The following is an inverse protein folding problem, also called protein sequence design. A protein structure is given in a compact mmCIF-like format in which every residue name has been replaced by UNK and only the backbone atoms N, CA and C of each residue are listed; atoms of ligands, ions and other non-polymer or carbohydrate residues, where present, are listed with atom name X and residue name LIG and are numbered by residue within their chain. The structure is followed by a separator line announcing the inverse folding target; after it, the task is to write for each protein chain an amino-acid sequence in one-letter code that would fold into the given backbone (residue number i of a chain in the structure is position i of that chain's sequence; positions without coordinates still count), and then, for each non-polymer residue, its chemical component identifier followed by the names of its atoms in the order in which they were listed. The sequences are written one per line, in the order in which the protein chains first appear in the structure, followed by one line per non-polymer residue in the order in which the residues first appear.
data_IF_817023460642
#
_entry.id   IF_817023460642
#
_cell.length_a   1.000
_cell.length_b   1.000
_cell.length_c   1.000
_cell.angle_alpha   90.00
_cell.angle_beta   90.00
_cell.angle_gamma   90.00
#
_symmetry.space_group_name_H-M   'P 1'
#
loop_
_entity.id
_entity.type
_entity.pdbx_description
1 polymer ?
#
# COMPACT_ATOMS: atom_id res chain seq x y z
N UNK A 1 21.26 -16.86 20.73
CA UNK A 1 20.75 -17.02 19.48
C UNK A 1 20.01 -15.63 19.91
N UNK A 2 21.12 -14.44 19.54
CA UNK A 2 19.85 -13.19 19.28
C UNK A 2 18.89 -12.94 18.24
N UNK A 3 17.40 -12.94 18.52
CA UNK A 3 16.84 -12.58 17.53
C UNK A 3 16.92 -11.02 17.40
N UNK A 4 17.64 -11.13 16.28
CA UNK A 4 17.67 -9.57 15.97
C UNK A 4 16.15 -8.94 15.50
N UNK A 5 15.51 -8.31 15.92
CA UNK A 5 13.81 -7.40 15.56
C UNK A 5 14.15 -7.13 14.41
N UNK A 6 14.09 -7.30 13.60
CA UNK A 6 13.70 -6.80 11.94
C UNK A 6 12.93 -5.79 12.09
N UNK A 7 13.74 -4.51 12.20
CA UNK A 7 12.59 -3.27 12.38
C UNK A 7 12.16 -3.26 11.06
N UNK A 8 10.80 -3.08 10.11
CA UNK A 8 10.44 -2.78 8.82
C UNK A 8 9.70 -1.92 8.76
N UNK A 9 11.23 -0.82 8.09
CA UNK A 9 10.50 0.92 7.95
C UNK A 9 9.60 0.92 6.85
N UNK A 10 8.39 1.29 6.73
CA UNK A 10 7.95 1.14 5.75
C UNK A 10 7.30 2.94 5.55
N UNK A 11 7.83 3.60 4.04
CA UNK A 11 8.07 4.68 3.29
C UNK A 11 6.99 4.82 2.47
N UNK A 12 6.09 5.93 3.12
CA UNK A 12 4.62 6.01 2.50
C UNK A 12 4.96 7.47 1.33
N UNK A 13 4.92 7.42 0.45
CA UNK A 13 4.72 8.77 -0.71
C UNK A 13 4.16 8.77 -1.34
N UNK A 14 3.74 9.99 -1.55
CA UNK A 14 2.63 10.24 -2.52
C UNK A 14 3.10 10.21 -4.06
N UNK A 15 1.85 9.49 -4.95
CA UNK A 15 2.20 9.10 -5.90
C UNK A 15 1.07 8.97 -7.01
N UNK A 16 1.29 8.80 -8.25
CA UNK A 16 0.21 9.10 -8.72
C UNK A 16 -0.39 7.15 -9.27
N UNK A 17 -1.26 6.97 -8.80
CA UNK A 17 -1.42 5.78 -8.91
C UNK A 17 -2.88 5.34 -9.62
N UNK A 18 -2.54 4.14 -10.90
CA UNK A 18 -3.30 3.75 -12.06
C UNK A 18 -4.16 3.05 -11.74
N UNK A 19 -5.37 3.02 -11.73
CA UNK A 19 -6.66 2.32 -11.74
C UNK A 19 -7.17 1.77 -13.30
N UNK A 20 -7.53 0.64 -13.58
CA UNK A 20 -7.96 0.85 -14.40
C UNK A 20 -7.41 1.56 -15.81
N UNK A 21 -8.07 2.23 -16.71
CA UNK A 21 -7.41 3.55 -17.22
C UNK A 21 -7.35 5.13 -16.70
N UNK A 22 -7.59 4.98 -15.71
CA UNK A 22 -7.85 6.36 -15.34
C UNK A 22 -6.83 6.52 -13.95
N UNK A 23 -5.73 7.65 -13.80
CA UNK A 23 -4.84 8.04 -12.88
C UNK A 23 -5.63 8.22 -11.82
N UNK A 24 -5.29 8.62 -10.04
CA UNK A 24 -5.87 8.99 -9.23
C UNK A 24 -4.84 9.74 -8.59
N UNK A 25 -4.83 10.55 -7.66
CA UNK A 25 -3.99 10.63 -6.33
C UNK A 25 -3.96 9.81 -5.76
N UNK A 26 -2.81 9.82 -4.42
CA UNK A 26 -2.67 8.34 -3.87
C UNK A 26 -1.22 8.60 -3.20
N UNK A 27 -0.90 6.95 -2.66
CA UNK A 27 0.52 7.11 -2.01
C UNK A 27 0.82 5.86 -2.45
N UNK A 28 2.68 5.72 -2.62
CA UNK A 28 2.75 3.87 -2.75
C UNK A 28 3.78 4.17 -1.70
N UNK A 29 3.36 2.52 -1.41
CA UNK A 29 4.04 1.97 0.20
C UNK A 29 5.52 0.99 -0.54
N UNK A 30 6.16 1.62 0.15
CA UNK A 30 7.61 0.68 0.08
C UNK A 30 7.93 0.54 1.34
N UNK A 31 9.04 -0.51 1.11
CA UNK A 31 9.47 -1.40 2.25
C UNK A 31 11.36 -1.65 1.70
N UNK A 32 12.01 -0.37 2.56
CA UNK A 32 13.26 -0.12 1.81
C UNK A 32 13.40 0.45 0.11
N UNK A 33 13.39 -0.76 -0.48
CA UNK A 33 13.47 -0.23 -2.53
C UNK A 33 12.82 -1.11 -3.15
N UNK A 34 11.87 -1.75 -2.35
CA UNK A 34 10.67 -3.13 -2.73
C UNK A 34 9.21 -1.60 -2.78
N UNK A 35 8.54 -2.02 -3.67
CA UNK A 35 7.39 -1.61 -3.86
C UNK A 35 6.01 -2.68 -2.97
N UNK A 36 5.75 -2.43 -1.88
CA UNK A 36 4.93 -3.35 -1.36
C UNK A 36 3.37 -3.18 -1.95
N UNK A 37 2.51 -2.41 -2.07
CA UNK A 37 1.32 -1.46 -2.56
C UNK A 37 1.58 -0.21 -3.14
N UNK A 38 0.17 -0.08 -4.00
CA UNK A 38 -0.23 1.83 -4.05
C UNK A 38 -1.66 1.90 -3.34
N UNK A 39 -2.11 2.71 -2.56
CA UNK A 39 -3.18 3.06 -2.70
C UNK A 39 -3.82 4.28 -3.44
N UNK A 40 -4.94 4.29 -4.08
CA UNK A 40 -5.34 5.40 -4.84
C UNK A 40 -6.52 6.41 -3.66
N UNK A 41 -6.53 7.25 -3.32
CA UNK A 41 -7.42 8.35 -3.24
C UNK A 41 -8.98 8.38 -4.14
N UNK A 42 -9.75 7.56 -3.60
CA UNK A 42 -10.90 7.91 -4.36
C UNK A 42 -12.16 8.18 -3.53
N UNK A 43 -12.65 9.49 -3.96
CA UNK A 43 -14.23 9.96 -2.99
C UNK A 43 -14.12 9.95 -1.87
N UNK A 44 -12.58 9.96 -1.09
CA UNK A 44 -12.20 10.37 0.22
C UNK A 44 -11.96 8.75 0.54
N UNK A 45 -11.79 7.95 0.18
CA UNK A 45 -11.27 6.75 0.48
C UNK A 45 -10.22 6.25 -0.08
N UNK A 46 -9.75 5.18 0.67
CA UNK A 46 -8.21 4.85 0.32
C UNK A 46 -8.46 3.60 -0.58
N UNK A 47 -8.35 3.16 -1.54
CA UNK A 47 -8.26 2.42 -2.17
C UNK A 47 -7.38 1.28 -2.76
N UNK A 48 -6.67 0.35 -1.86
CA UNK A 48 -5.39 -0.52 -2.46
C UNK A 48 -5.53 -1.41 -3.83
N UNK A 49 -4.78 -0.55 -4.59
CA UNK A 49 -4.29 -0.97 -5.73
C UNK A 49 -3.68 -1.78 -6.84
N UNK A 50 -3.87 -2.56 -7.15
CA UNK A 50 -2.78 -4.09 -7.23
C UNK A 50 -2.86 -4.37 -8.69
N UNK A 51 -1.50 -3.94 -9.42
CA UNK A 51 -1.71 -4.21 -11.20
C UNK A 51 -2.90 -3.44 -11.58
N UNK A 52 -3.12 -2.39 -11.58
CA UNK A 52 -4.11 -1.55 -12.06
C UNK A 52 -5.80 -1.92 -11.74
N UNK A 53 -5.39 -2.45 -10.89
CA UNK A 53 -7.08 -3.08 -10.02
C UNK A 53 -7.22 -3.18 -8.43
N UNK A 54 -8.43 -2.47 -8.23
CA UNK A 54 -8.64 -2.34 -7.03
C UNK A 54 -8.72 -3.49 -6.01
N UNK A 55 -8.18 -3.83 -5.10
CA UNK A 55 -7.87 -5.35 -4.56
C UNK A 55 -8.91 -4.84 -2.74
N UNK A 56 -8.86 -3.59 -2.42
CA UNK A 56 -10.43 -3.13 -1.49
C UNK A 56 -10.02 -2.01 -0.66
N UNK A 57 -11.01 -1.45 -0.21
CA UNK A 57 -11.52 -0.25 0.10
C UNK A 57 -11.60 0.40 1.46
N UNK A 58 -10.90 1.31 1.63
CA UNK A 58 -10.98 1.68 3.44
C UNK A 58 -10.97 3.34 3.48
N UNK A 59 -11.90 3.22 4.44
CA UNK A 59 -12.11 4.60 4.75
C UNK A 59 -10.97 5.41 5.81
N UNK A 60 -10.07 4.91 5.92
CA UNK A 60 -8.81 5.41 6.49
C UNK A 60 -7.70 4.66 6.00
N UNK A 61 -6.49 5.84 5.90
CA UNK A 61 -5.02 5.54 5.31
C UNK A 61 -4.63 4.24 6.37
N UNK A 62 -4.67 5.06 7.52
CA UNK A 62 -3.35 3.54 8.72
C UNK A 62 -4.01 2.30 7.87
N UNK A 63 -5.72 1.90 7.72
CA UNK A 63 -5.98 0.70 7.47
C UNK A 63 -5.88 0.03 6.32
N UNK A 64 -6.05 0.78 5.60
CA UNK A 64 -5.33 0.02 4.18
C UNK A 64 -3.66 0.31 3.91
N UNK A 65 -2.68 0.64 5.11
CA UNK A 65 -1.71 0.62 5.13
C UNK A 65 -1.13 -0.76 5.71
N UNK A 66 -1.86 -1.18 6.85
CA UNK A 66 -2.00 -2.13 7.93
C UNK A 66 -2.10 -3.43 6.63
N UNK A 67 -3.23 -3.18 5.89
CA UNK A 67 -3.81 -4.38 5.09
C UNK A 67 -2.43 -4.74 3.88
N UNK A 68 -2.03 -3.51 3.97
CA UNK A 68 -1.17 -4.18 2.61
C UNK A 68 0.32 -4.74 2.85
N UNK A 69 0.72 -4.29 4.07
CA UNK A 69 1.86 -4.92 4.82
C UNK A 69 1.42 -6.13 5.34
N UNK A 70 0.12 -6.41 6.04
CA UNK A 70 -0.25 -8.16 6.65
C UNK A 70 -0.23 -9.05 4.66
N UNK A 71 -0.74 -8.63 4.09
CA UNK A 71 -0.85 -9.17 2.95
C UNK A 71 0.77 -9.24 1.92
N UNK A 72 0.92 -8.36 2.36
CA UNK A 72 2.26 -8.63 1.77
C UNK A 72 3.68 -10.05 2.36
N UNK A 73 3.22 -9.88 4.07
CA UNK A 73 4.24 -10.61 4.81
C UNK A 73 2.76 -12.36 4.50
N UNK A 74 1.89 -12.12 4.98
CA UNK A 74 1.02 -13.25 4.43
C UNK A 74 1.65 -13.66 3.42
N UNK A 75 2.30 -13.69 2.11
CA UNK A 75 2.50 -14.04 1.07
C UNK A 75 3.84 -14.48 0.79
N UNK A 76 4.39 -14.65 1.84
CA UNK A 76 5.84 -15.29 2.34
C UNK A 76 6.19 -16.22 2.38
#
# INVERSE_FOLDING_TARGET
MSKKDKKIEIQVTDAKVTVGQDSYEGYALTIGKKLIGEIAELDGQFAIVKNGNIESFYKKLEKAVENSIETYNLNK
#
